data_IF_960709688690
#
_entry.id   IF_960709688690
#
_cell.length_a   1.000
_cell.length_b   1.000
_cell.length_c   1.000
_cell.angle_alpha   90.00
_cell.angle_beta   90.00
_cell.angle_gamma   90.00
#
_symmetry.space_group_name_H-M   'P 1'
#
loop_
_entity.id
_entity.type
_entity.pdbx_description
1 polymer ?
#
# COMPACT_ATOMS: atom_id res chain seq x y z
N UNK A 1 1.01 16.99 -7.79
CA UNK A 1 1.47 16.18 -8.76
C UNK A 1 2.14 15.90 -10.02
N UNK A 2 0.75 16.20 -11.09
CA UNK A 2 1.17 16.29 -12.25
C UNK A 2 2.24 17.30 -12.69
N UNK A 3 2.29 18.35 -12.14
CA UNK A 3 3.65 19.12 -12.92
C UNK A 3 4.97 18.76 -12.23
N UNK A 4 4.95 17.85 -11.36
CA UNK A 4 6.44 17.25 -10.65
C UNK A 4 6.77 16.33 -11.83
N UNK A 5 7.64 16.32 -12.58
CA UNK A 5 7.60 15.03 -14.02
C UNK A 5 7.90 13.80 -13.04
N UNK A 6 8.28 13.65 -11.41
CA UNK A 6 8.46 12.39 -10.88
C UNK A 6 7.05 11.39 -11.09
N UNK A 7 6.37 12.02 -10.70
CA UNK A 7 4.57 11.66 -11.09
C UNK A 7 4.28 11.30 -12.50
N UNK A 8 4.96 11.11 -13.31
CA UNK A 8 4.82 10.64 -14.59
C UNK A 8 6.49 9.86 -15.13
N UNK A 9 7.28 9.65 -14.84
CA UNK A 9 8.39 9.28 -15.04
C UNK A 9 9.25 8.39 -13.59
N UNK A 10 9.20 8.84 -12.75
CA UNK A 10 9.77 8.46 -11.58
C UNK A 10 11.02 9.46 -11.55
N UNK A 11 12.59 8.79 -10.80
CA UNK A 11 13.32 9.33 -10.85
C UNK A 11 13.90 10.00 -11.97
N UNK A 12 14.30 11.43 -12.58
CA UNK A 12 14.26 11.42 -14.20
C UNK A 12 15.40 12.86 -13.94
N UNK A 13 15.32 13.35 -15.10
CA UNK A 13 16.48 14.55 -15.27
C UNK A 13 15.84 15.87 -15.35
N UNK A 14 14.09 15.48 -16.05
CA UNK A 14 13.66 16.99 -16.45
C UNK A 14 13.88 17.84 -15.27
N UNK A 15 13.32 18.51 -15.92
CA UNK A 15 13.30 20.25 -14.70
C UNK A 15 12.26 20.20 -14.14
N UNK A 16 12.52 20.45 -12.81
CA UNK A 16 11.44 20.77 -11.76
C UNK A 16 10.70 21.94 -12.00
N UNK A 17 9.65 22.47 -12.02
CA UNK A 17 8.98 23.17 -11.13
C UNK A 17 9.85 24.56 -10.80
N UNK A 18 10.06 25.60 -10.82
CA UNK A 18 10.34 26.77 -10.03
C UNK A 18 10.42 26.86 -8.66
N UNK A 19 9.18 26.68 -7.94
CA UNK A 19 8.79 26.50 -6.55
C UNK A 19 9.11 25.14 -6.02
N UNK A 20 9.85 24.40 -6.91
CA UNK A 20 10.04 22.68 -6.03
C UNK A 20 11.80 22.49 -6.59
N UNK A 21 12.28 23.81 -7.38
CA UNK A 21 13.83 23.61 -7.20
C UNK A 21 14.56 24.06 -5.77
N UNK A 22 14.11 24.98 -4.69
CA UNK A 22 14.02 25.69 -3.55
C UNK A 22 14.05 24.51 -2.53
N UNK A 23 13.55 23.56 -3.01
CA UNK A 23 13.42 22.69 -1.62
C UNK A 23 14.59 22.00 -1.22
N UNK A 24 14.93 21.68 -0.60
CA UNK A 24 16.44 20.42 -0.33
C UNK A 24 15.71 19.25 -0.72
N UNK A 25 16.54 18.57 -1.17
CA UNK A 25 16.17 16.88 -1.41
C UNK A 25 15.77 16.27 -0.70
N UNK A 26 16.09 15.95 0.78
CA UNK A 26 15.36 15.34 1.34
C UNK A 26 13.94 15.80 1.76
N UNK A 27 13.77 17.23 1.74
CA UNK A 27 12.03 17.79 1.82
C UNK A 27 11.68 17.20 0.51
N UNK A 28 12.08 17.42 -0.73
CA UNK A 28 11.84 16.84 -1.90
C UNK A 28 11.29 15.44 -1.99
N UNK A 29 11.83 15.13 -1.43
CA UNK A 29 11.49 13.75 -1.00
C UNK A 29 10.12 13.16 -0.27
N UNK A 30 10.52 13.93 1.03
CA UNK A 30 9.11 13.43 2.61
C UNK A 30 7.92 14.41 0.99
N UNK A 31 8.04 14.89 0.82
CA UNK A 31 7.15 15.62 0.15
C UNK A 31 6.21 14.69 -0.86
N UNK A 32 6.79 14.21 -1.91
CA UNK A 32 6.69 12.74 -2.60
C UNK A 32 5.91 11.93 -2.06
N UNK A 33 6.88 11.21 -1.40
CA UNK A 33 6.18 10.45 -0.32
C UNK A 33 4.99 10.34 0.08
N UNK A 34 5.01 11.45 1.07
CA UNK A 34 3.84 11.60 1.54
C UNK A 34 2.91 11.87 0.49
N UNK A 35 2.62 12.47 -0.95
CA UNK A 35 1.69 12.31 -2.03
C UNK A 35 1.04 10.99 -2.50
N UNK A 36 2.19 10.44 -2.47
CA UNK A 36 2.64 8.54 -3.42
C UNK A 36 0.94 8.15 -2.14
N UNK A 37 1.51 8.37 -0.87
CA UNK A 37 0.40 7.76 0.12
C UNK A 37 -0.69 8.33 0.58
N UNK A 38 -0.94 9.13 -0.05
CA UNK A 38 -2.14 9.90 -0.07
C UNK A 38 -2.67 9.20 -1.15
N UNK A 39 -2.32 9.13 -2.71
CA UNK A 39 -2.72 8.59 -3.37
C UNK A 39 -2.69 6.86 -3.40
N UNK A 40 -2.09 6.26 -2.70
CA UNK A 40 -2.14 4.81 -2.13
C UNK A 40 -3.39 4.28 -1.33
N UNK A 41 -3.41 5.29 -0.24
CA UNK A 41 -4.41 5.31 0.55
C UNK A 41 -5.74 5.19 -0.29
N UNK A 42 -6.01 6.62 -0.99
CA UNK A 42 -7.42 6.56 -1.59
C UNK A 42 -7.82 5.82 -2.31
N UNK A 43 -6.63 5.26 -3.59
CA UNK A 43 -6.90 4.73 -4.07
C UNK A 43 -7.32 3.04 -3.87
N UNK A 44 -6.34 2.56 -2.60
CA UNK A 44 -7.18 0.97 -2.12
C UNK A 44 -8.52 1.42 -1.52
N UNK A 45 -8.71 2.49 -0.99
CA UNK A 45 -9.88 2.36 -0.28
C UNK A 45 -11.06 2.31 -1.29
N UNK A 46 -11.10 3.35 -1.97
CA UNK A 46 -12.14 3.48 -3.01
C UNK A 46 -12.24 1.97 -4.29
N UNK A 47 -11.03 1.10 -4.36
CA UNK A 47 -10.83 -0.02 -5.33
C UNK A 47 -11.64 -1.05 -4.28
N UNK A 48 -11.04 -1.17 -2.99
CA UNK A 48 -11.86 -2.25 -1.78
C UNK A 48 -13.65 -1.77 -1.52
N UNK A 49 -13.75 -0.46 -1.66
CA UNK A 49 -15.29 0.13 -1.53
C UNK A 49 -15.85 -0.63 -2.45
N UNK A 50 -15.75 -0.14 -3.55
CA UNK A 50 -16.59 -0.46 -4.96
C UNK A 50 -16.25 -2.44 -5.04
N UNK A 51 -15.35 -2.95 -4.19
CA UNK A 51 -15.69 -4.32 -4.73
C UNK A 51 -16.98 -4.82 -3.56
N UNK A 52 -16.58 -4.35 -2.75
CA UNK A 52 -18.03 -4.32 -1.89
C UNK A 52 -18.78 -3.67 -2.01
N UNK A 53 -19.24 -2.98 -2.38
CA UNK A 53 -20.87 -2.17 -3.33
C UNK A 53 -21.42 -3.19 -4.58
N UNK A 54 -20.22 -3.64 -5.01
CA UNK A 54 -20.65 -4.50 -6.46
C UNK A 54 -21.33 -5.71 -5.79
N UNK A 55 -20.42 -6.64 -5.42
CA UNK A 55 -20.55 -8.17 -4.51
C UNK A 55 -21.92 -8.02 -3.44
N UNK A 56 -21.83 -6.51 -2.79
CA UNK A 56 -22.65 -7.04 -1.78
C UNK A 56 -24.31 -6.39 -2.10
N UNK A 57 -24.10 -5.44 -2.92
CA UNK A 57 -24.95 -4.39 -2.82
C UNK A 57 -25.74 -4.84 -4.64
N UNK A 58 -25.25 -5.19 -5.64
CA UNK A 58 -25.52 -5.81 -7.12
C UNK A 58 -25.89 -7.05 -6.88
N UNK A 59 -24.46 -7.88 -6.36
CA UNK A 59 -25.29 -9.59 -6.31
C UNK A 59 -25.67 -10.32 -5.22
N UNK A 60 -25.17 -9.57 -4.34
CA UNK A 60 -25.82 -9.89 -2.99
C UNK A 60 -25.68 -11.88 -2.66
N UNK A 61 -26.23 -12.08 -1.31
CA UNK A 61 -25.85 -13.20 -0.67
C UNK A 61 -26.20 -14.22 -1.75
N UNK A 62 -27.28 -14.52 -2.81
CA UNK A 62 -27.60 -15.36 -3.27
C UNK A 62 -26.48 -16.29 -4.58
N UNK A 63 -25.63 -15.40 -4.97
CA UNK A 63 -24.52 -15.91 -5.80
C UNK A 63 -23.18 -15.84 -5.25
N UNK A 64 -22.92 -15.13 -4.17
CA UNK A 64 -21.10 -14.21 -3.16
C UNK A 64 -21.65 -15.16 -2.10
N UNK A 65 -22.53 -15.49 -1.46
CA UNK A 65 -22.53 -16.43 -0.05
C UNK A 65 -22.16 -15.19 0.79
N UNK A 66 -21.76 -15.49 1.97
CA UNK A 66 -21.12 -14.66 2.95
C UNK A 66 -20.32 -13.56 2.48
N UNK A 67 -19.32 -13.57 1.47
CA UNK A 67 -18.67 -12.70 1.11
C UNK A 67 -19.78 -11.67 0.25
N UNK A 68 -21.00 -11.34 0.21
CA UNK A 68 -21.44 -10.59 -0.03
C UNK A 68 -22.43 -9.79 1.04
N UNK A 69 -22.72 -10.43 2.21
CA UNK A 69 -22.62 -9.66 3.71
C UNK A 69 -21.83 -8.52 4.26
N UNK A 70 -22.82 -7.35 4.09
CA UNK A 70 -22.18 -5.96 4.27
C UNK A 70 -21.63 -6.07 5.85
N UNK A 71 -21.45 -6.55 6.29
CA UNK A 71 -20.52 -6.95 7.89
C UNK A 71 -19.67 -7.78 7.75
N UNK A 72 -19.50 -8.61 6.23
CA UNK A 72 -18.51 -9.32 6.13
C UNK A 72 -16.67 -8.70 6.10
N UNK A 73 -16.52 -7.74 5.15
CA UNK A 73 -15.85 -7.40 4.79
C UNK A 73 -14.89 -6.21 6.01
N UNK A 74 -13.72 -6.72 6.43
CA UNK A 74 -12.98 -5.67 7.67
C UNK A 74 -13.25 -4.68 7.37
N UNK A 75 -12.57 -3.80 8.69
CA UNK A 75 -12.86 -1.94 7.97
C UNK A 75 -11.12 -1.68 7.38
N UNK A 76 -11.04 -0.96 6.60
CA UNK A 76 -10.28 -0.67 5.43
C UNK A 76 -8.75 -0.41 6.56
N UNK A 77 -8.87 0.32 7.30
CA UNK A 77 -8.22 0.65 8.13
C UNK A 77 -8.19 0.02 9.63
N UNK A 78 -7.42 -0.46 10.35
CA UNK A 78 -7.61 -0.47 11.66
C UNK A 78 -6.94 0.65 12.91
N UNK A 79 -6.97 0.71 13.82
CA UNK A 79 -7.19 1.27 14.56
C UNK A 79 -5.28 1.91 14.85
N UNK A 80 -5.49 3.36 14.54
CA UNK A 80 -4.13 4.04 14.66
C UNK A 80 -3.68 3.97 15.85
N UNK A 81 -4.07 3.54 16.97
CA UNK A 81 -3.39 3.91 18.48
C UNK A 81 -2.27 2.58 18.43
N UNK A 82 -2.72 1.43 17.43
CA UNK A 82 -1.76 0.57 17.34
C UNK A 82 -0.43 0.91 16.72
N UNK A 83 -0.37 2.03 16.03
CA UNK A 83 1.38 2.25 15.97
C UNK A 83 2.38 3.25 16.26
N UNK A 84 0.93 3.95 17.39
CA UNK A 84 1.60 4.32 18.73
C UNK A 84 2.82 3.19 19.99
N UNK A 85 1.21 2.38 20.13
CA UNK A 85 1.72 1.19 21.19
C UNK A 85 2.90 0.32 20.47
N UNK A 86 2.78 -0.11 19.65
CA UNK A 86 3.75 -1.02 18.61
C UNK A 86 4.35 -0.77 18.00
N UNK A 87 4.80 0.45 17.42
CA UNK A 87 5.20 1.03 16.23
C UNK A 87 4.83 0.05 15.10
N UNK A 88 6.32 -0.41 14.03
CA UNK A 88 6.06 -1.10 12.91
C UNK A 88 5.50 -2.10 12.76
N UNK A 89 5.46 -2.84 13.84
CA UNK A 89 4.87 -4.30 13.93
C UNK A 89 3.10 -4.17 13.96
N UNK A 90 2.88 -2.98 14.86
CA UNK A 90 1.92 -2.06 14.69
C UNK A 90 0.80 -1.66 13.48
N UNK A 91 1.95 -0.82 12.96
CA UNK A 91 2.11 -0.39 11.69
C UNK A 91 1.09 -2.11 10.30
N UNK A 92 1.91 -2.69 10.48
CA UNK A 92 1.82 -3.71 9.18
C UNK A 92 0.51 -4.72 9.83
N UNK A 93 0.99 -4.73 11.48
CA UNK A 93 -0.30 -6.43 11.56
C UNK A 93 -1.48 -5.64 11.91
N UNK A 94 -1.64 -4.66 12.08
CA UNK A 94 -2.89 -3.80 13.12
C UNK A 94 -3.27 -2.33 12.50
N UNK A 95 -3.06 -1.62 11.58
CA UNK A 95 -3.04 -0.54 11.19
C UNK A 95 -3.44 -0.72 9.74
N UNK A 96 -2.27 -0.87 9.11
CA UNK A 96 -2.03 -0.67 7.58
C UNK A 96 -3.24 -1.79 7.04
N UNK A 97 -3.96 -1.34 5.57
CA UNK A 97 -4.47 -2.45 4.36
C UNK A 97 -4.50 -3.79 5.33
N UNK A 98 -6.04 -3.60 6.46
CA UNK A 98 -6.45 -4.92 7.25
C UNK A 98 -7.34 -5.82 6.09
N UNK A 99 -7.99 -5.31 4.48
CA UNK A 99 -8.24 -6.49 3.65
C UNK A 99 -7.53 -7.55 3.46
N UNK A 100 -6.08 -7.60 3.28
CA UNK A 100 -5.25 -8.62 2.74
C UNK A 100 -5.18 -9.73 4.56
N UNK A 101 -5.26 -9.00 5.27
CA UNK A 101 -4.66 -9.72 6.59
C UNK A 101 -5.48 -11.15 7.06
N UNK A 102 -6.32 -11.38 6.31
CA UNK A 102 -6.79 -13.06 6.73
C UNK A 102 -6.33 -13.92 5.64
N UNK A 103 -5.71 -13.02 4.30
CA UNK A 103 -5.50 -14.08 3.40
C UNK A 103 -3.66 -14.18 3.96
N UNK A 104 -2.82 -12.95 4.30
CA UNK A 104 -1.77 -13.07 4.59
C UNK A 104 -1.81 -13.78 6.46
N UNK A 105 -2.20 -14.24 6.80
CA UNK A 105 -2.50 -14.62 8.23
C UNK A 105 -2.63 -15.96 8.21
N UNK A 106 -3.89 -16.34 7.00
CA UNK A 106 -4.05 -18.15 7.03
C UNK A 106 -2.93 -18.92 6.90
N UNK A 107 -2.21 -18.99 6.76
CA UNK A 107 -0.90 -20.08 6.26
C UNK A 107 -0.22 -20.26 8.40
N UNK A 108 -0.32 -19.56 8.54
CA UNK A 108 0.65 -19.36 9.71
C UNK A 108 -0.43 -19.96 11.02
N UNK A 109 -1.63 -18.97 10.30
CA UNK A 109 -2.94 -20.10 11.59
C UNK A 109 -3.08 -21.43 11.26
N UNK A 110 -3.02 -21.70 9.99
CA UNK A 110 -2.78 -22.99 9.57
C UNK A 110 -1.65 -23.96 10.71
N UNK A 111 -0.22 -23.49 10.25
CA UNK A 111 0.28 -24.20 11.31
C UNK A 111 0.26 -24.45 12.71
N UNK A 112 -0.08 -23.20 13.30
CA UNK A 112 -0.68 -23.20 14.69
C UNK A 112 -2.09 -24.24 14.95
N UNK A 113 -2.75 -24.33 14.10
CA UNK A 113 -3.65 -25.37 14.59
C UNK A 113 -3.61 -26.77 14.81
N UNK A 114 -2.18 -26.89 13.29
CA UNK A 114 -1.85 -28.44 13.86
C UNK A 114 -0.92 -28.73 14.41
N UNK A 115 -0.60 -28.16 15.18
CA UNK A 115 0.72 -27.88 16.23
C UNK A 115 1.79 -28.24 15.75
N UNK A 116 2.05 -27.32 14.82
CA UNK A 116 3.32 -27.30 13.81
C UNK A 116 4.36 -26.02 14.51
N UNK A 117 3.85 -25.01 14.83
CA UNK A 117 4.46 -24.23 15.82
C UNK A 117 3.49 -23.75 16.72
N UNK A 118 4.67 -23.57 17.38
CA UNK A 118 3.55 -23.34 19.01
C UNK A 118 3.43 -22.22 19.23
N UNK A 119 2.23 -21.47 19.66
CA UNK A 119 1.57 -20.03 19.62
C UNK A 119 3.01 -19.35 20.43
N UNK A 120 2.98 -18.02 20.02
CA UNK A 120 3.85 -16.82 21.21
C UNK A 120 5.31 -17.51 20.64
N UNK A 121 5.88 -18.24 20.51
CA UNK A 121 7.44 -18.34 19.91
C UNK A 121 7.76 -17.70 19.17
N UNK A 122 9.29 -17.26 19.89
CA UNK A 122 9.93 -16.29 18.41
C UNK A 122 10.18 -17.13 17.36
N UNK A 123 10.05 -18.18 17.41
CA UNK A 123 9.97 -19.32 15.53
C UNK A 123 8.78 -19.04 15.06
N UNK A 124 7.68 -19.16 15.71
CA UNK A 124 6.33 -18.27 15.24
C UNK A 124 6.27 -17.21 14.70
N UNK A 125 6.50 -16.07 15.56
CA UNK A 125 6.52 -15.00 15.29
C UNK A 125 7.64 -14.50 13.63
N UNK A 126 8.85 -15.25 13.75
CA UNK A 126 9.88 -15.39 12.87
C UNK A 126 8.94 -15.67 11.57
N UNK A 127 8.58 -16.70 11.69
CA UNK A 127 8.00 -17.96 10.50
C UNK A 127 6.41 -16.84 9.91
N UNK A 128 5.82 -16.16 11.05
CA UNK A 128 4.55 -15.35 11.00
C UNK A 128 5.28 -14.11 9.87
N UNK A 129 6.04 -13.42 10.24
CA UNK A 129 6.63 -12.21 9.05
C UNK A 129 7.38 -13.00 8.18
N UNK A 130 7.93 -13.59 7.89
CA UNK A 130 8.31 -14.52 6.79
C UNK A 130 7.46 -14.95 5.92
N UNK A 131 5.72 -15.47 6.16
CA UNK A 131 5.24 -16.20 5.58
C UNK A 131 4.55 -14.80 4.54
N UNK A 132 3.62 -13.82 5.90
CA UNK A 132 3.14 -13.20 5.49
C UNK A 132 3.84 -11.69 4.62
N UNK A 133 4.55 -11.03 5.23
CA UNK A 133 5.63 -10.39 4.02
C UNK A 133 5.67 -10.73 2.52
N UNK A 134 6.69 -12.50 2.90
CA UNK A 134 6.96 -13.11 1.51
C UNK A 134 5.72 -13.73 0.45
N UNK A 135 4.69 -13.61 1.38
CA UNK A 135 3.52 -13.45 0.35
C UNK A 135 2.60 -12.56 -0.61
N UNK A 136 2.99 -10.50 0.02
CA UNK A 136 3.05 -9.80 -0.05
C UNK A 136 4.01 -9.09 -0.55
N UNK A 137 5.24 -9.98 -1.28
CA UNK A 137 6.26 -9.34 -1.86
C UNK A 137 5.79 -9.83 -2.87
N UNK A 138 5.45 -11.75 -2.87
CA UNK A 138 5.03 -12.38 -4.28
C UNK A 138 4.09 -11.07 -5.06
N UNK A 139 3.06 -11.15 -4.00
CA UNK A 139 1.76 -10.24 -5.17
C UNK A 139 2.13 -9.24 -5.57
N UNK A 140 2.86 -8.52 -4.76
CA UNK A 140 2.92 -6.80 -5.80
C UNK A 140 4.58 -7.36 -6.59
N UNK A 141 4.91 -8.15 -6.49
CA UNK A 141 5.95 -8.62 -7.83
C UNK A 141 5.39 -8.80 -8.59
N UNK A 142 4.45 -9.98 -8.88
CA UNK A 142 3.27 -9.97 -9.80
C UNK A 142 3.06 -9.19 -10.32
N UNK A 143 2.05 -8.16 -9.87
CA UNK A 143 1.60 -7.01 -10.12
C UNK A 143 2.37 -5.96 -10.77
N UNK A 144 3.31 -5.82 -10.61
CA UNK A 144 4.73 -5.28 -11.35
C UNK A 144 5.08 -5.63 -12.58
N UNK A 145 5.17 -7.08 -12.76
CA UNK A 145 5.55 -7.82 -14.37
C UNK A 145 4.30 -7.13 -14.89
N UNK A 146 3.06 -7.28 -14.57
CA UNK A 146 2.01 -6.91 -14.99
C UNK A 146 1.64 -5.51 -15.71
N UNK A 147 2.94 -4.75 -15.26
CA UNK A 147 2.43 -3.28 -16.10
C UNK A 147 3.20 -3.14 -17.05
N UNK A 148 2.68 -2.33 -17.62
CA UNK A 148 2.86 -2.29 -19.84
C UNK A 148 4.20 -1.80 -19.59
N UNK A 149 5.04 -1.20 -18.98
CA UNK A 149 6.00 -0.15 -18.82
C UNK A 149 7.37 -1.28 -17.95
N UNK A 150 8.24 -0.93 -18.39
CA UNK A 150 9.85 -1.85 -17.68
C UNK A 150 9.97 -1.50 -16.77
N UNK A 151 9.26 -1.73 -15.63
CA UNK A 151 9.63 -1.70 -14.27
C UNK A 151 10.30 -2.57 -13.31
N UNK A 152 11.11 -2.32 -12.20
CA UNK A 152 11.81 -3.47 -11.33
C UNK A 152 10.68 -3.89 -10.51
N UNK A 153 10.52 -4.80 -10.79
CA UNK A 153 9.56 -6.12 -10.22
C UNK A 153 10.34 -6.59 -8.56
N UNK A 154 11.61 -6.81 -9.10
CA UNK A 154 12.40 -6.96 -7.74
C UNK A 154 12.91 -5.87 -6.34
N UNK A 155 12.84 -4.77 -6.99
CA UNK A 155 12.48 -3.84 -6.03
C UNK A 155 11.08 -3.67 -4.96
N UNK A 156 10.25 -4.06 -5.98
CA UNK A 156 8.95 -3.82 -5.27
C UNK A 156 8.56 -5.32 -4.25
N UNK A 157 9.37 -5.97 -5.18
CA UNK A 157 8.96 -7.33 -4.09
C UNK A 157 9.91 -7.23 -2.52
N UNK A 158 11.39 -6.82 -2.82
CA UNK A 158 12.29 -5.91 -1.52
C UNK A 158 11.69 -5.45 -0.47
N UNK A 159 10.89 -4.29 -1.39
CA UNK A 159 10.54 -3.51 -0.08
C UNK A 159 9.69 -4.31 1.03
N UNK A 160 8.32 -5.09 0.68
CA UNK A 160 7.70 -6.04 1.39
C UNK A 160 9.09 -7.17 2.29
N UNK A 161 10.28 -7.92 1.78
CA UNK A 161 10.92 -8.41 2.25
C UNK A 161 11.75 -7.77 3.61
N UNK A 162 12.01 -6.41 3.44
CA UNK A 162 13.01 -5.60 4.37
C UNK A 162 11.79 -5.06 5.50
N UNK A 163 10.43 -5.12 5.52
CA UNK A 163 9.54 -4.79 6.59
C UNK A 163 9.96 -5.87 7.95
N UNK A 164 9.90 -7.12 7.48
CA UNK A 164 10.20 -8.05 8.80
C UNK A 164 11.63 -7.81 9.60
N UNK A 165 12.37 -7.38 9.03
CA UNK A 165 14.15 -7.10 9.30
C UNK A 165 13.77 -5.63 10.38
N UNK A 166 12.61 -4.61 9.44
CA UNK A 166 12.18 -3.24 10.96
C UNK A 166 11.66 -3.53 11.76
N UNK A 167 11.06 -4.71 11.53
CA UNK A 167 10.10 -5.02 12.84
C UNK A 167 11.26 -5.87 13.92
N UNK A 168 12.09 -7.02 13.12
CA UNK A 168 13.07 -7.38 14.16
C UNK A 168 13.91 -6.54 14.71
N UNK A 169 14.27 -5.45 14.07
CA UNK A 169 15.62 -4.33 14.61
C UNK A 169 14.65 -3.58 15.86
N UNK A 170 13.94 -2.90 15.70
CA UNK A 170 12.99 -2.37 16.85
C UNK A 170 12.21 -2.89 17.83
N UNK A 171 11.96 -4.48 17.47
CA UNK A 171 11.91 -5.16 18.82
C UNK A 171 12.99 -5.52 19.50
N UNK A 172 14.22 -5.60 18.67
CA UNK A 172 15.79 -6.16 19.43
C UNK A 172 16.00 -4.70 20.05
N UNK A 173 15.77 -3.52 19.48
CA UNK A 173 16.30 -2.00 20.44
C UNK A 173 15.74 -1.87 21.46
N UNK A 174 13.84 -2.32 21.66
CA UNK A 174 12.96 -2.24 22.45
C UNK A 174 13.64 -3.42 23.38
N UNK A 175 14.04 -4.78 23.20
CA UNK A 175 14.33 -5.61 24.38
C UNK A 175 15.50 -4.92 25.40
N UNK A 176 16.81 -4.59 23.99
CA UNK A 176 17.96 -3.98 24.68
C UNK A 176 17.75 -2.93 25.40
N UNK A 177 17.09 -1.67 25.21
CA UNK A 177 17.06 -0.60 25.81
C UNK A 177 15.76 -0.73 27.43
N UNK A 178 15.16 -2.36 27.31
CA UNK A 178 13.72 -2.10 28.00
C UNK A 178 14.22 -1.64 29.70
N UNK A 179 15.38 -1.58 30.36
CA UNK A 179 15.13 -0.73 31.98
C UNK A 179 15.35 0.40 31.45
N UNK A 180 15.79 1.31 30.23
CA UNK A 180 15.97 2.69 30.38
C UNK A 180 14.58 3.25 29.66
N UNK A 181 13.84 2.11 28.80
CA UNK A 181 12.86 2.77 28.16
C UNK A 181 11.11 2.85 29.30
N UNK A 182 11.64 1.70 30.41
CA UNK A 182 10.66 1.89 31.46
C UNK A 182 10.47 2.38 32.34
N UNK A 183 11.74 3.34 32.36
CA UNK A 183 11.75 4.89 33.06
C UNK A 183 11.01 6.04 32.30
N UNK A 184 10.66 6.00 30.87
CA UNK A 184 10.22 7.28 30.13
C UNK A 184 8.65 6.99 29.93
N UNK A 185 8.04 8.48 30.43
CA UNK A 185 6.73 8.21 29.97
C UNK A 185 6.28 7.90 28.97
N UNK A 186 5.29 7.05 28.71
CA UNK A 186 4.54 6.64 27.48
C UNK A 186 4.21 7.23 26.38
N UNK A 187 3.95 8.73 26.43
CA UNK A 187 3.82 10.02 25.55
C UNK A 187 4.98 9.87 24.99
N UNK A 188 6.02 9.52 25.28
CA UNK A 188 7.54 9.90 24.72
C UNK A 188 7.99 8.68 23.80
N UNK A 189 7.50 7.41 24.40
CA UNK A 189 7.68 6.30 24.19
C UNK A 189 7.07 5.83 22.76
N UNK A 190 5.44 6.32 23.15
CA UNK A 190 4.68 6.11 21.61
C UNK A 190 4.91 7.05 20.56
N UNK A 191 5.28 8.52 21.02
CA UNK A 191 6.55 9.16 19.71
C UNK A 191 7.22 8.70 19.29
N UNK A 192 8.35 7.73 20.24
CA UNK A 192 9.47 7.15 19.51
C UNK A 192 9.27 5.56 18.41
N UNK A 193 7.75 5.32 19.05
CA UNK A 193 7.62 4.32 18.25
C UNK A 193 6.97 4.82 16.68
N UNK A 194 6.31 6.09 16.82
CA UNK A 194 5.45 6.24 15.34
C UNK A 194 6.98 6.99 14.73
N UNK A 195 8.02 8.06 15.51
CA UNK A 195 9.12 8.78 15.07
C UNK A 195 10.31 7.26 13.79
N UNK A 196 9.89 6.01 14.84
CA UNK A 196 10.97 4.99 14.15
C UNK A 196 9.91 4.27 12.92
N UNK A 197 8.58 4.52 12.68
CA UNK A 197 7.55 3.89 11.79
C UNK A 197 7.92 4.60 10.82
N UNK A 198 7.99 6.03 11.00
CA UNK A 198 8.18 7.14 9.75
C UNK A 198 9.24 7.00 9.21
N UNK A 199 10.35 6.90 9.69
CA UNK A 199 12.07 6.87 9.57
C UNK A 199 12.23 5.83 9.00
N UNK A 200 11.64 4.80 9.54
CA UNK A 200 11.96 3.28 8.52
C UNK A 200 11.23 3.57 6.92
N UNK A 201 10.06 4.09 6.95
CA UNK A 201 9.00 4.25 5.62
C UNK A 201 9.50 4.70 5.02
N UNK A 202 10.03 5.98 5.60
CA UNK A 202 10.90 7.24 4.44
C UNK A 202 11.92 6.39 3.85
N UNK A 203 12.65 5.35 4.26
CA UNK A 203 14.32 5.25 4.21
C UNK A 203 13.87 3.89 2.97
N UNK A 204 12.32 3.06 3.20
CA UNK A 204 12.37 2.44 2.61
C UNK A 204 11.31 2.16 1.33
N UNK A 205 10.39 3.55 1.64
CA UNK A 205 9.57 3.35 0.61
C UNK A 205 9.65 3.81 -0.70
N UNK A 206 10.58 4.40 -1.42
CA UNK A 206 11.41 4.28 -3.05
C UNK A 206 11.62 3.21 -3.37
N UNK A 207 11.74 2.10 -2.58
CA UNK A 207 11.71 0.51 -3.11
C UNK A 207 9.96 -0.03 -3.99
N UNK A 208 9.27 0.85 -3.38
CA UNK A 208 7.92 0.30 -3.61
C UNK A 208 7.20 1.74 -4.81
N UNK A 209 7.35 2.79 -3.73
CA UNK A 209 6.55 4.06 -4.63
C UNK A 209 7.05 4.73 -6.07
N UNK A 210 8.20 4.30 -6.46
CA UNK A 210 9.54 4.55 -7.43
C UNK A 210 8.39 3.91 -8.80
N UNK A 211 8.30 2.45 -8.69
CA UNK A 211 7.96 1.71 -9.35
C UNK A 211 6.50 1.74 -9.41
N UNK A 212 5.43 1.83 -8.67
CA UNK A 212 3.95 2.50 -8.76
C UNK A 212 4.11 3.42 -9.70
N UNK A 213 5.12 5.11 -9.69
CA UNK A 213 5.04 6.04 -10.09
C UNK A 213 5.63 5.36 -11.80
N UNK A 214 6.34 5.11 -11.95
CA UNK A 214 7.19 4.32 -13.04
C UNK A 214 6.13 3.35 -13.90
N UNK A 215 4.98 2.66 -13.21
CA UNK A 215 3.88 1.76 -13.37
C UNK A 215 2.80 2.71 -13.97
N UNK A 216 2.63 3.98 -14.06
CA UNK A 216 1.91 4.55 -14.50
C UNK A 216 0.54 5.15 -13.53
N UNK A 217 0.95 4.32 -11.91
CA UNK A 217 -0.39 4.69 -11.04
C UNK A 217 -0.85 5.51 -10.69
N UNK A 218 0.19 6.62 -10.61
CA UNK A 218 -0.12 7.79 -10.34
C UNK A 218 -0.43 9.07 -11.76
N UNK A 219 -1.10 8.48 -12.90
CA UNK A 219 -1.42 8.82 -13.97
C UNK A 219 -3.06 8.66 -13.91
N UNK A 220 -3.37 7.31 -13.33
CA UNK A 220 -4.84 6.63 -13.59
C UNK A 220 -5.03 7.81 -11.68
N UNK A 221 -6.53 8.36 -12.59
CA UNK A 221 -6.83 9.01 -10.94
C UNK A 221 -7.88 8.31 -9.93
N UNK A 222 -7.20 8.54 -9.12
CA UNK A 222 -7.55 7.29 -7.51
C UNK A 222 -9.11 7.35 -7.63
N UNK A 223 -9.55 8.42 -7.68
CA UNK A 223 -10.81 9.04 -7.51
C UNK A 223 -12.21 9.16 -8.81
N UNK A 224 -13.45 8.70 -9.33
CA UNK A 224 -13.95 9.15 -10.26
C UNK A 224 -14.39 10.94 -10.25
N UNK A 225 -14.18 11.13 -9.30
CA UNK A 225 -14.62 12.82 -9.19
C UNK A 225 -13.30 13.42 -8.45
N UNK A 226 -12.30 14.66 -9.30
CA UNK A 226 -11.15 15.48 -8.94
C UNK A 226 -12.32 16.98 -8.84
N UNK A 227 -11.76 17.37 -7.34
CA UNK A 227 -12.12 19.16 -7.26
C UNK A 227 -11.15 19.46 -7.81
N UNK A 228 -9.63 19.36 -8.12
CA UNK A 228 -8.92 20.18 -8.77
C UNK A 228 -9.07 19.96 -10.10
N UNK A 229 -9.38 19.00 -10.72
CA UNK A 229 -10.52 19.16 -12.32
C UNK A 229 -11.35 20.09 -11.92
N UNK A 230 -12.24 19.86 -11.48
CA UNK A 230 -13.34 20.80 -11.07
C UNK A 230 -13.00 22.39 -11.09
N UNK A 231 -11.93 22.78 -10.20
CA UNK A 231 -11.53 24.06 -10.65
C UNK A 231 -10.49 24.63 -11.31
N UNK A 232 -10.35 23.53 -12.35
CA UNK A 232 -10.03 23.97 -13.47
C UNK A 232 -8.13 23.61 -13.17
N UNK A 233 -8.05 23.14 -12.44
CA UNK A 233 -6.14 22.95 -11.90
C UNK A 233 -6.06 21.44 -12.63
N UNK A 234 -6.16 21.05 -13.73
CA UNK A 234 -6.25 19.66 -14.37
C UNK A 234 -5.35 19.84 -15.47
N UNK A 235 -4.21 19.48 -15.82
CA UNK A 235 -4.19 19.56 -17.52
C UNK A 235 -4.73 18.19 -18.27
N UNK A 236 -5.97 17.55 -18.02
CA UNK A 236 -6.73 16.29 -18.64
C UNK A 236 -8.17 17.10 -19.37
N UNK A 237 -8.14 18.18 -19.27
CA UNK A 237 -9.66 18.78 -19.43
C UNK A 237 -10.98 19.55 -18.67
N UNK A 238 -11.52 19.92 -18.75
CA UNK A 238 -12.61 21.18 -18.00
C UNK A 238 -13.33 19.75 -16.96
N UNK A 239 -14.10 19.89 -15.95
CA UNK A 239 -15.67 19.17 -15.28
C UNK A 239 -14.88 18.87 -13.78
N UNK A 240 -15.60 17.70 -13.76
CA UNK A 240 -15.63 16.72 -12.13
C UNK A 240 -15.05 15.79 -12.14
N UNK A 241 -15.78 15.24 -13.33
CA UNK A 241 -15.27 13.77 -14.06
C UNK A 241 -13.52 13.61 -14.19
N UNK A 242 -12.90 12.60 -14.05
CA UNK A 242 -11.54 12.38 -13.53
C UNK A 242 -11.32 11.12 -14.49
N UNK A 243 -12.46 10.25 -14.44
CA UNK A 243 -12.04 8.78 -14.72
C UNK A 243 -12.43 9.19 -16.40
N UNK A 244 -10.93 8.85 -17.53
CA UNK A 244 -11.74 8.68 -18.48
C UNK A 244 -12.78 8.03 -18.63
N UNK A 245 -13.86 8.16 -19.62
CA UNK A 245 -14.91 7.28 -20.43
C UNK A 245 -14.58 6.28 -20.77
N UNK A 246 -14.19 5.02 -19.83
CA UNK A 246 -13.56 3.82 -19.92
C UNK A 246 -14.65 3.68 -21.29
N UNK A 247 -14.23 4.11 -22.80
CA UNK A 247 -15.27 3.14 -24.32
C UNK A 247 -14.59 1.43 -24.10
N UNK A 248 -14.88 0.83 -23.00
CA UNK A 248 -15.16 -0.69 -23.12
C UNK A 248 -15.52 -0.87 -24.28
N UNK A 249 -14.89 -1.36 -25.13
CA UNK A 249 -15.02 -1.56 -26.80
C UNK A 249 -14.42 -3.18 -26.94
N UNK A 250 -15.32 -4.10 -28.07
CA UNK A 250 -14.53 -5.18 -28.36
C UNK A 250 -13.48 -5.21 -29.06
N UNK A 251 -12.68 -5.35 -28.67
CA UNK A 251 -11.25 -6.53 -29.84
C UNK A 251 -11.43 -7.69 -30.04
N UNK A 252 -11.58 -7.83 -31.97
CA UNK A 252 -11.26 -8.82 -32.25
C UNK A 252 -10.19 -9.01 -32.85
N UNK A 253 -9.47 -9.80 -31.67
CA UNK A 253 -7.75 -10.39 -32.49
C UNK A 253 -8.03 -11.17 -33.47
N UNK A 254 -6.62 -11.94 -33.77
CA UNK A 254 -6.57 -13.45 -34.61
C UNK A 254 -6.96 -14.65 -34.33
N UNK A 255 -7.09 -14.64 -32.96
CA UNK A 255 -7.34 -15.96 -32.28
C UNK A 255 -8.54 -15.47 -31.13
N UNK A 256 -9.23 -16.66 -30.58
CA UNK A 256 -10.35 -16.43 -29.61
C UNK A 256 -9.72 -15.76 -28.40
N UNK A 257 -8.77 -15.74 -27.89
CA UNK A 257 -7.61 -15.92 -26.78
C UNK A 257 -6.72 -14.34 -26.87
N UNK A 258 -6.92 -13.75 -28.11
CA UNK A 258 -6.32 -12.67 -28.18
C UNK A 258 -7.53 -11.69 -28.71
N UNK A 259 -8.91 -11.99 -28.25
CA UNK A 259 -10.39 -11.29 -28.55
C UNK A 259 -10.49 -11.62 -26.96
N UNK A 260 -11.62 -9.74 -27.03
CA UNK A 260 -12.25 -9.34 -25.55
C UNK A 260 -12.44 -8.06 -25.58
N UNK A 261 -12.77 -8.07 -24.03
CA UNK A 261 -12.75 -6.13 -23.53
C UNK A 261 -11.57 -5.78 -23.73
N UNK A 262 -11.35 -4.44 -24.50
CA UNK A 262 -10.40 -3.60 -24.47
C UNK A 262 -10.99 -1.96 -23.67
N UNK A 263 -10.13 -1.30 -23.52
CA UNK A 263 -10.03 0.05 -22.60
C UNK A 263 -9.42 1.27 -23.69
#
# INVERSE_FOLDING_TARGET
>A
MLKDPFFKFGVTTYALPSYLQILPHSILRLYRQILEFCVITISLYINTAMAAVVISGVFGPRIFGLCAEPWYWPSFWGSFSVVLERGLDGFWAGFWHQSFRILFTAPTRYLIKNDLLKPHSSATILCSLMIAFGLSAIMHWAGCIAFFINTDAVRMGLFFMVQPIGILIQRALCAAFQPLLNKIPQNIRYAGNFLYVLAWLFLTSDLFTEELVRGGITLLPASPVSIMQGLGFSETGPGWWSWPQLQIRWHTGDKWWTSGLTI
#
